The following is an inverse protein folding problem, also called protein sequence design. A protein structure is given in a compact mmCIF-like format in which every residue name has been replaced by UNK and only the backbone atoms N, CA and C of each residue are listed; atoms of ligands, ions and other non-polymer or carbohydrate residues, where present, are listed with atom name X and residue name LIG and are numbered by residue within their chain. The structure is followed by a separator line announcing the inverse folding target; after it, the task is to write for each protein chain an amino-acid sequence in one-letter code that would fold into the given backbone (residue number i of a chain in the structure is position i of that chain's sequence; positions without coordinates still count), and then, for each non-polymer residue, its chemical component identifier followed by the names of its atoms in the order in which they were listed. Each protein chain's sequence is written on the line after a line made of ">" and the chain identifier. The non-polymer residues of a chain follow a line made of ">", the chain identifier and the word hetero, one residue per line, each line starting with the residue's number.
data_IF_497010999992
#
_entry.id   IF_497010999992
#
_cell.length_a   1.000
_cell.length_b   1.000
_cell.length_c   1.000
_cell.angle_alpha   90.00
_cell.angle_beta   90.00
_cell.angle_gamma   90.00
#
_symmetry.space_group_name_H-M   'P 1'
#
loop_
_entity.id
_entity.type
_entity.pdbx_description
1 polymer ?
#
# COMPACT_ATOMS: atom_id res chain seq x y z
N UNK A 1 -2.64 -8.94 0.54
CA UNK A 1 -2.48 -8.71 -1.45
C UNK A 1 -1.20 -8.30 -1.91
N UNK A 2 -0.04 -7.74 -1.40
CA UNK A 2 1.11 -7.90 -2.11
C UNK A 2 1.51 -9.03 -1.93
N UNK A 3 1.63 -10.10 -1.32
CA UNK A 3 1.75 -11.35 -1.55
C UNK A 3 1.68 -12.08 -2.37
N UNK A 4 0.22 -11.90 -2.71
CA UNK A 4 -0.68 -12.63 -3.76
C UNK A 4 -0.04 -11.71 -5.33
N UNK A 5 0.36 -10.61 -5.26
CA UNK A 5 0.60 -10.14 -6.35
C UNK A 5 2.39 -10.16 -7.16
N UNK A 6 2.89 -10.05 -6.25
CA UNK A 6 4.19 -10.48 -6.14
C UNK A 6 3.90 -12.43 -6.42
N UNK A 7 3.28 -13.28 -6.12
CA UNK A 7 3.09 -14.67 -6.90
C UNK A 7 2.52 -14.72 -8.42
N UNK A 8 2.01 -13.61 -8.25
CA UNK A 8 1.37 -13.49 -9.57
C UNK A 8 2.29 -12.65 -10.45
N UNK A 9 3.32 -12.66 -10.38
CA UNK A 9 5.01 -11.87 -10.87
C UNK A 9 4.55 -10.34 -11.12
N UNK A 10 4.02 -9.67 -10.47
CA UNK A 10 4.04 -8.02 -10.49
C UNK A 10 4.82 -7.81 -9.44
N UNK A 11 5.40 -6.78 -9.59
CA UNK A 11 6.57 -5.77 -8.69
C UNK A 11 5.98 -4.97 -7.76
N UNK A 12 6.35 -4.66 -6.89
CA UNK A 12 5.19 -4.10 -5.83
C UNK A 12 6.24 -2.69 -6.11
N UNK A 13 5.85 -1.52 -6.38
CA UNK A 13 6.45 -0.40 -6.13
C UNK A 13 6.75 0.36 -5.42
N UNK A 14 5.50 0.89 -4.51
CA UNK A 14 5.41 1.09 -3.38
C UNK A 14 4.38 0.76 -2.86
N UNK A 15 3.57 1.42 -1.32
CA UNK A 15 2.97 0.66 -0.29
C UNK A 15 2.43 2.62 0.62
N UNK A 16 1.52 2.48 0.59
CA UNK A 16 0.49 3.59 1.49
C UNK A 16 -0.19 3.11 3.06
N UNK A 17 0.19 2.99 4.19
CA UNK A 17 -0.31 1.98 5.20
C UNK A 17 -0.12 3.02 6.24
N UNK A 18 -1.17 3.39 7.15
CA UNK A 18 -1.42 4.41 7.95
C UNK A 18 -0.86 3.72 9.25
N UNK A 19 -1.12 2.19 9.08
CA UNK A 19 -0.38 1.51 10.80
C UNK A 19 0.74 1.35 10.84
N UNK A 20 1.54 1.98 12.02
CA UNK A 20 2.91 1.38 11.99
C UNK A 20 3.28 0.30 12.26
N UNK A 21 2.27 -0.53 12.94
CA UNK A 21 3.07 -2.30 13.11
C UNK A 21 2.42 -2.92 11.30
N UNK A 22 1.31 -2.56 10.59
CA UNK A 22 1.68 -2.89 9.45
C UNK A 22 2.59 -2.56 8.25
N UNK A 23 3.34 -1.34 8.59
CA UNK A 23 4.41 -0.81 8.34
C UNK A 23 5.87 -1.79 8.63
N UNK A 24 5.40 -2.37 9.67
CA UNK A 24 6.32 -3.26 10.49
C UNK A 24 6.59 -4.37 9.76
N UNK A 25 5.78 -5.08 9.48
CA UNK A 25 5.77 -6.25 8.86
C UNK A 25 5.68 -5.97 7.55
N UNK A 26 5.41 -4.79 6.95
CA UNK A 26 5.87 -4.82 5.37
C UNK A 26 7.32 -4.43 4.70
N UNK A 27 7.76 -3.76 6.27
CA UNK A 27 9.49 -3.51 5.80
C UNK A 27 10.35 -5.00 6.22
N UNK A 28 9.67 -6.01 6.83
CA UNK A 28 10.47 -7.15 6.68
C UNK A 28 10.32 -7.93 5.50
N UNK A 29 9.71 -7.44 4.59
CA UNK A 29 9.20 -8.53 3.59
C UNK A 29 9.64 -7.60 1.73
N UNK A 30 9.31 -6.43 2.28
CA UNK A 30 10.46 -5.26 1.33
C UNK A 30 10.69 -4.10 2.13
N UNK A 31 12.43 -4.90 2.51
CA UNK A 31 12.71 -3.20 3.06
C UNK A 31 13.22 -2.19 2.75
N UNK A 32 13.56 -2.28 1.03
CA UNK A 32 13.82 -1.26 -0.69
C UNK A 32 12.62 -0.13 -0.59
N UNK A 33 11.70 -0.90 -0.88
CA UNK A 33 10.33 -0.15 -0.90
C UNK A 33 10.02 1.01 -0.37
N UNK A 34 9.37 2.09 -0.24
CA UNK A 34 9.05 3.40 -0.29
C UNK A 34 7.42 3.22 0.17
N UNK A 35 7.67 3.56 1.56
CA UNK A 35 5.95 3.20 2.50
C UNK A 35 5.91 4.83 2.61
N UNK A 36 4.92 5.20 2.43
CA UNK A 36 3.65 6.45 3.10
C UNK A 36 2.72 5.99 3.81
N UNK A 37 2.41 7.02 4.85
CA UNK A 37 1.58 6.55 5.94
C UNK A 37 0.41 6.99 5.54
N UNK A 38 -0.32 7.80 5.58
CA UNK A 38 -1.37 8.70 5.37
C UNK A 38 -2.14 8.97 3.79
N UNK A 39 -2.79 8.25 3.43
CA UNK A 39 -3.34 7.92 1.84
C UNK A 39 -4.11 9.67 1.81
N UNK A 40 -4.51 10.37 2.15
CA UNK A 40 -5.68 11.73 2.49
C UNK A 40 -4.29 12.63 2.23
N UNK A 41 -3.05 12.58 2.96
CA UNK A 41 -1.73 13.37 2.57
C UNK A 41 -1.06 12.68 1.72
N UNK A 42 -1.11 11.47 0.87
CA UNK A 42 0.05 10.90 -0.27
C UNK A 42 -0.43 11.84 -1.43
N UNK A 43 0.37 12.27 -1.67
CA UNK A 43 0.67 13.43 -3.18
C UNK A 43 1.93 12.25 -4.20
N UNK A 44 0.92 11.44 -5.04
CA UNK A 44 1.70 10.70 -6.09
C UNK A 44 2.41 11.63 -6.83
N UNK A 45 3.53 11.96 -5.93
CA UNK A 45 4.52 12.89 -7.28
C UNK A 45 5.56 12.24 -8.79
N UNK A 46 5.62 12.83 -9.73
CA UNK A 46 5.72 12.28 -11.51
C UNK A 46 6.75 11.02 -10.88
N UNK A 47 7.93 10.96 -9.85
CA UNK A 47 8.27 9.92 -9.47
C UNK A 47 7.96 8.31 -9.34
N UNK A 48 6.58 8.73 -8.83
CA UNK A 48 5.38 7.31 -8.23
C UNK A 48 4.79 7.09 -9.09
N UNK A 49 4.93 7.61 -10.28
CA UNK A 49 3.82 7.62 -11.55
C UNK A 49 4.31 6.48 -12.52
N UNK A 50 3.15 5.84 -13.09
CA UNK A 50 3.58 4.18 -14.10
C UNK A 50 3.63 3.44 -13.41
N UNK A 51 2.72 3.08 -12.58
CA UNK A 51 2.14 1.70 -12.31
C UNK A 51 0.85 0.98 -12.77
N UNK A 52 1.18 0.05 -13.24
CA UNK A 52 -0.26 -0.75 -14.16
C UNK A 52 -1.13 -1.03 -13.19
N UNK A 53 -1.08 -1.50 -12.15
CA UNK A 53 -2.28 -1.54 -11.02
C UNK A 53 -2.26 -0.79 -9.67
N UNK A 54 -3.18 -0.18 -9.13
CA UNK A 54 -3.38 0.10 -7.65
C UNK A 54 -4.72 -0.69 -6.92
N UNK A 55 -3.86 -1.72 -5.99
CA UNK A 55 -5.01 -2.22 -5.19
C UNK A 55 -5.02 -1.47 -3.61
N UNK A 56 -5.76 -1.13 -3.29
CA UNK A 56 -6.62 -0.99 -1.76
C UNK A 56 -7.20 -1.85 -1.37
N UNK A 57 -7.31 -2.05 -0.16
CA UNK A 57 -8.63 -2.42 0.94
C UNK A 57 -8.78 -1.54 1.95
N UNK A 58 -10.38 -0.91 1.85
CA UNK A 58 -10.75 -0.30 2.88
C UNK A 58 -11.24 -0.97 3.64
N UNK A 59 -11.09 -0.51 5.15
CA UNK A 59 -12.27 -1.14 6.40
C UNK A 59 -13.45 -1.28 6.14
N UNK A 60 -13.47 -2.98 6.38
CA UNK A 60 -14.66 -3.45 6.13
C UNK A 60 -15.63 -2.60 7.72
N UNK A 61 -15.44 -1.72 8.41
CA UNK A 61 -16.23 -1.22 9.81
C UNK A 61 -17.36 0.11 9.15
N UNK A 62 -17.40 0.64 7.80
CA UNK A 62 -17.67 1.88 7.78
C UNK A 62 -19.36 1.33 7.48
N UNK A 63 -20.03 0.46 7.99
CA UNK A 63 -21.30 -0.04 7.55
C UNK A 63 -22.45 0.24 8.99
N UNK A 64 -22.19 1.04 10.06
CA UNK A 64 -23.29 1.94 10.41
C UNK A 64 -23.34 3.56 11.20
N UNK A 65 -23.75 3.87 10.35
CA UNK A 65 -24.72 4.89 11.18
C UNK A 65 -25.79 5.67 9.48
N UNK A 66 -26.61 5.09 9.84
CA UNK A 66 -28.21 5.81 9.29
C UNK A 66 -28.60 6.39 9.98
#
# INVERSE_FOLDING_TARGET
>A
MDLGLERAGMRCAWQVEIDPYCRKVLKKHWPILRKYDDITTFQPTQEIHGVDLIAGGFPSEDSETV
#
